data_IF_528831920631
#
_entry.id   IF_528831920631
#
_cell.length_a   1.000
_cell.length_b   1.000
_cell.length_c   1.000
_cell.angle_alpha   90.00
_cell.angle_beta   90.00
_cell.angle_gamma   90.00
#
_symmetry.space_group_name_H-M   'P 1'
#
loop_
_entity.id
_entity.type
_entity.pdbx_description
1 polymer ?
#
# COMPACT_ATOMS: atom_id res chain seq x y z
N UNK A 1 -6.21 -2.85 -20.79
CA UNK A 1 -6.06 -1.84 -21.75
C UNK A 1 -4.73 -1.94 -21.63
N UNK A 2 -3.82 -2.13 -22.67
CA UNK A 2 -2.43 -1.71 -23.07
C UNK A 2 -2.43 -0.57 -23.20
N UNK A 3 -1.15 -0.10 -22.76
CA UNK A 3 -0.64 1.06 -22.51
C UNK A 3 -0.22 1.77 -23.81
N UNK A 4 -1.10 2.55 -24.62
CA UNK A 4 -0.45 3.30 -25.52
C UNK A 4 0.86 3.92 -24.86
N UNK A 5 2.03 3.55 -25.32
CA UNK A 5 3.48 4.46 -25.24
C UNK A 5 3.91 4.60 -23.69
N UNK A 6 3.65 3.65 -23.13
CA UNK A 6 3.88 3.40 -21.63
C UNK A 6 2.56 4.45 -20.26
N UNK A 7 2.12 5.32 -21.00
CA UNK A 7 0.85 5.90 -20.78
C UNK A 7 -0.71 5.31 -19.91
N UNK A 8 -0.37 5.53 -18.94
CA UNK A 8 -1.62 5.43 -17.24
C UNK A 8 -2.82 5.57 -17.61
N UNK A 9 -3.91 5.46 -18.01
CA UNK A 9 -4.97 6.54 -17.24
C UNK A 9 -4.80 6.41 -15.59
N UNK A 10 -6.08 7.35 -15.39
CA UNK A 10 -6.24 7.94 -14.40
C UNK A 10 -7.43 6.66 -13.53
N UNK A 11 -6.93 6.45 -12.45
CA UNK A 11 -7.72 5.32 -11.40
C UNK A 11 -8.42 5.95 -10.65
N UNK A 12 -10.04 5.57 -11.19
CA UNK A 12 -11.20 5.73 -10.03
C UNK A 12 -11.70 4.97 -9.72
N UNK A 13 -12.98 4.80 -8.92
CA UNK A 13 -13.36 3.95 -7.98
C UNK A 13 -13.92 3.95 -6.72
N UNK A 14 -14.48 3.40 -6.18
CA UNK A 14 -15.09 3.32 -4.42
C UNK A 14 -15.00 2.28 -3.73
N UNK A 15 -14.49 3.07 -2.29
CA UNK A 15 -14.28 1.79 -1.36
C UNK A 15 -15.98 1.81 -0.84
N UNK A 16 -16.25 0.50 -0.46
CA UNK A 16 -18.02 0.30 0.27
C UNK A 16 -17.70 -0.75 1.42
N UNK A 17 -18.63 -1.01 2.69
CA UNK A 17 -18.88 -1.66 3.36
C UNK A 17 -19.58 -2.93 2.33
N UNK A 18 -18.86 -4.09 2.79
CA UNK A 18 -19.95 -5.21 1.89
C UNK A 18 -20.96 -5.01 2.54
N UNK A 19 -21.11 -5.50 4.12
CA UNK A 19 -22.19 -5.57 4.78
C UNK A 19 -23.51 -4.73 4.42
N UNK A 20 -23.28 -3.13 4.64
CA UNK A 20 -24.29 -2.14 4.64
C UNK A 20 -24.58 -1.50 3.56
N UNK A 21 -23.06 -2.22 2.50
CA UNK A 21 -23.38 -1.10 1.25
C UNK A 21 -23.04 0.17 1.19
N UNK A 22 -22.85 0.88 2.42
CA UNK A 22 -22.34 2.43 2.77
C UNK A 22 -20.77 2.54 2.13
N UNK A 23 -20.65 3.86 1.95
CA UNK A 23 -19.38 4.21 1.55
C UNK A 23 -18.18 4.47 2.68
N UNK A 24 -16.95 4.11 2.58
CA UNK A 24 -16.06 4.34 3.76
C UNK A 24 -15.55 5.05 3.24
N UNK A 25 -15.63 6.58 4.05
CA UNK A 25 -14.45 7.46 4.07
C UNK A 25 -13.33 7.39 4.64
N UNK A 26 -12.59 8.02 4.23
CA UNK A 26 -11.35 8.29 4.72
C UNK A 26 -10.30 6.60 4.45
N UNK A 27 -10.82 5.87 3.78
CA UNK A 27 -10.03 4.92 3.16
C UNK A 27 -8.81 5.10 2.55
N UNK A 28 -7.72 4.43 2.90
CA UNK A 28 -6.19 4.95 2.07
C UNK A 28 -6.51 3.60 1.33
N UNK A 29 -5.93 4.32 -0.54
CA UNK A 29 -6.65 3.68 -1.52
C UNK A 29 -4.86 3.77 -1.84
N UNK A 30 -3.98 2.55 -2.12
CA UNK A 30 -3.00 2.50 -2.80
C UNK A 30 -3.08 1.76 -3.88
N UNK A 31 -2.68 2.05 -5.35
CA UNK A 31 -2.40 1.98 -6.41
C UNK A 31 -0.82 1.59 -6.42
N UNK A 32 -0.72 0.51 -7.18
CA UNK A 32 0.79 -0.17 -7.23
C UNK A 32 0.81 -0.81 -8.72
N UNK A 33 1.63 -0.01 -9.61
CA UNK A 33 1.73 -0.62 -10.99
C UNK A 33 2.35 -1.44 -11.12
N UNK A 34 2.12 -2.65 -11.50
CA UNK A 34 3.36 -3.78 -11.65
C UNK A 34 3.21 -4.44 -13.00
N UNK A 35 4.21 -5.27 -12.73
CA UNK A 35 4.65 -6.08 -14.36
C UNK A 35 5.95 -7.25 -13.86
N UNK A 36 5.74 -8.22 -15.30
CA UNK A 36 6.38 -8.81 -15.00
C UNK A 36 8.40 -8.55 -16.22
N UNK A 37 9.13 -8.91 -15.32
CA UNK A 37 10.38 -8.80 -15.93
C UNK A 37 11.12 -9.93 -16.31
N UNK A 38 11.60 -10.80 -17.12
CA UNK A 38 12.11 -11.71 -17.31
C UNK A 38 10.68 -12.79 -17.51
N UNK A 39 11.37 -14.00 -16.69
CA UNK A 39 10.57 -14.90 -16.78
C UNK A 39 9.59 -15.22 -16.32
N UNK A 40 9.67 -14.58 -14.82
CA UNK A 40 9.14 -14.64 -13.54
C UNK A 40 8.84 -13.74 -12.61
N UNK A 41 10.29 -12.36 -12.71
CA UNK A 41 9.84 -11.43 -11.82
C UNK A 41 8.94 -11.00 -11.48
N UNK A 42 8.17 -10.36 -10.91
CA UNK A 42 7.17 -9.76 -10.46
C UNK A 42 7.60 -8.15 -10.39
N UNK A 43 7.83 -7.09 -10.88
CA UNK A 43 8.30 -5.92 -10.02
C UNK A 43 7.03 -5.00 -9.96
N UNK A 44 7.20 -4.44 -8.65
CA UNK A 44 6.56 -3.44 -8.72
C UNK A 44 6.98 -1.52 -8.92
N UNK A 45 6.46 -1.22 -10.27
CA UNK A 45 8.06 -0.10 -10.58
C UNK A 45 7.35 1.41 -10.19
N UNK A 46 6.36 1.17 -9.79
CA UNK A 46 5.73 2.73 -9.35
C UNK A 46 4.31 2.73 -8.62
N UNK A 47 4.00 3.18 -7.69
CA UNK A 47 3.10 3.22 -6.30
C UNK A 47 3.02 5.01 -6.13
N UNK A 48 1.06 4.94 -6.08
CA UNK A 48 0.84 6.08 -5.80
C UNK A 48 -0.15 5.57 -4.31
N UNK A 49 -1.20 6.67 -4.05
CA UNK A 49 -1.29 7.04 -3.12
C UNK A 49 -2.59 8.06 -2.61
N UNK A 50 -3.61 7.61 -2.30
CA UNK A 50 -5.10 8.44 -2.21
C UNK A 50 -5.99 8.47 -1.47
N UNK A 51 -7.10 8.85 -0.80
CA UNK A 51 -8.13 8.82 0.45
C UNK A 51 -9.22 8.86 -0.27
N UNK A 52 -10.40 7.95 0.23
CA UNK A 52 -11.36 7.90 -0.25
C UNK A 52 -12.31 9.50 0.35
N UNK A 53 -12.85 9.98 -0.51
CA UNK A 53 -13.78 11.09 0.04
C UNK A 53 -15.18 10.62 1.12
N UNK A 54 -16.12 11.79 1.35
CA UNK A 54 -17.34 11.07 1.95
C UNK A 54 -18.28 10.56 1.39
N UNK A 55 -18.28 10.13 -0.02
CA UNK A 55 -19.29 9.34 -1.01
C UNK A 55 -18.36 8.21 -0.89
N UNK A 56 -16.83 7.88 -0.51
CA UNK A 56 -16.36 6.39 -0.34
C UNK A 56 -15.25 6.45 -2.17
N UNK A 57 -15.04 7.72 -2.73
CA UNK A 57 -14.89 7.86 -4.54
C UNK A 57 -13.51 7.99 -3.87
N UNK A 58 -12.63 7.23 -5.33
CA UNK A 58 -10.87 7.62 -5.11
C UNK A 58 -10.64 8.25 -5.78
N UNK A 59 -10.00 8.91 -6.18
CA UNK A 59 -8.89 9.04 -7.31
C UNK A 59 -7.27 9.13 -7.63
N UNK A 60 -6.60 8.34 -8.11
CA UNK A 60 -5.52 8.02 -8.53
C UNK A 60 -4.92 8.97 -9.85
N UNK A 61 -4.56 10.37 -10.11
CA UNK A 61 -3.82 10.86 -11.37
C UNK A 61 -3.41 9.58 -12.29
N UNK A 62 -3.93 10.59 -13.69
CA UNK A 62 -3.09 9.60 -14.98
C UNK A 62 -1.75 9.71 -14.13
N UNK A 63 -0.62 8.63 -14.98
CA UNK A 63 0.29 8.55 -14.80
C UNK A 63 1.45 8.22 -15.73
N UNK A 64 2.74 8.84 -16.28
CA UNK A 64 3.36 8.10 -17.50
C UNK A 64 4.50 7.31 -17.07
N UNK A 65 4.61 6.38 -17.43
CA UNK A 65 6.01 5.07 -17.71
C UNK A 65 7.03 6.38 -18.29
N UNK A 66 7.63 6.62 -17.05
CA UNK A 66 8.77 7.47 -17.82
C UNK A 66 10.62 6.77 -17.21
N UNK A 67 10.26 5.40 -16.62
CA UNK A 67 10.93 4.85 -15.50
C UNK A 67 12.09 3.88 -16.74
N UNK A 68 13.10 3.21 -16.10
CA UNK A 68 14.23 2.55 -16.54
C UNK A 68 13.39 0.97 -17.14
N UNK A 69 11.83 0.76 -16.67
CA UNK A 69 11.26 -0.38 -17.18
C UNK A 69 10.84 -0.56 -18.40
N UNK A 70 11.65 -0.31 -19.29
CA UNK A 70 10.80 0.21 -20.85
C UNK A 70 10.65 -1.65 -21.58
N UNK A 71 10.28 -2.66 -20.77
CA UNK A 71 9.97 -4.00 -21.99
C UNK A 71 9.35 -4.57 -20.64
N UNK A 72 8.28 -4.19 -19.53
CA UNK A 72 7.52 -4.88 -18.61
C UNK A 72 6.45 -5.71 -19.75
N UNK A 73 6.22 -7.17 -19.19
CA UNK A 73 4.77 -7.91 -19.63
C UNK A 73 3.89 -8.02 -18.52
N UNK A 74 2.79 -8.07 -19.44
CA UNK A 74 1.31 -8.17 -18.23
C UNK A 74 1.31 -7.20 -17.45
N UNK A 75 1.59 -6.13 -17.96
CA UNK A 75 1.79 -4.89 -16.97
C UNK A 75 0.09 -4.70 -16.66
N UNK A 76 0.13 -3.97 -15.00
CA UNK A 76 -1.36 -3.59 -14.45
C UNK A 76 -0.93 -2.62 -13.10
N UNK A 77 -2.55 -2.29 -13.27
CA UNK A 77 -2.22 -1.63 -11.85
C UNK A 77 -3.09 -2.62 -10.78
N UNK A 78 -2.43 -2.66 -9.38
CA UNK A 78 -2.98 -3.51 -8.31
C UNK A 78 -3.37 -2.54 -7.16
N UNK A 79 -4.96 -2.10 -7.22
CA UNK A 79 -5.36 -1.13 -5.74
C UNK A 79 -5.52 -2.37 -4.88
N UNK A 80 -5.47 -1.77 -3.55
CA UNK A 80 -5.43 -1.76 -2.48
C UNK A 80 -6.00 -0.70 -1.28
N UNK A 81 -7.42 -1.05 -1.44
CA UNK A 81 -7.58 -0.11 0.52
C UNK A 81 -7.24 -0.80 1.49
N UNK A 82 -7.19 0.25 2.55
CA UNK A 82 -6.80 -0.42 3.56
C UNK A 82 -8.00 0.61 4.70
N UNK A 83 -8.25 0.40 5.67
CA UNK A 83 -9.34 1.16 6.43
C UNK A 83 -8.57 0.24 8.00
N UNK A 84 -8.05 0.55 8.95
CA UNK A 84 -7.97 0.62 10.49
C UNK A 84 -8.98 0.05 10.56
N UNK A 85 -9.48 -1.92 11.58
CA UNK A 85 -10.38 -2.30 11.28
C UNK A 85 -11.60 -2.83 10.75
N UNK A 86 -10.90 -2.63 9.16
CA UNK A 86 -11.49 -3.73 8.27
C UNK A 86 -10.72 -4.28 7.32
N UNK A 87 -11.00 -5.46 6.88
CA UNK A 87 -10.39 -6.18 6.05
C UNK A 87 -11.31 -6.36 4.95
N UNK A 88 -10.26 -7.00 4.06
CA UNK A 88 -11.06 -6.93 2.11
C UNK A 88 -11.39 -7.86 2.33
N UNK A 89 -13.18 -7.63 1.64
CA UNK A 89 -14.13 -8.80 1.45
C UNK A 89 -13.85 -9.67 -0.02
N UNK A 90 -14.19 -11.09 0.33
CA UNK A 90 -14.31 -11.77 -0.78
C UNK A 90 -15.43 -11.50 -1.65
N UNK A 91 -16.26 -10.30 -1.48
CA UNK A 91 -17.14 -9.83 -2.60
C UNK A 91 -16.51 -9.12 -3.46
N UNK A 92 -15.08 -8.46 -3.12
CA UNK A 92 -15.07 -7.96 -4.21
C UNK A 92 -14.10 -8.64 -5.50
N UNK A 93 -13.54 -10.06 -5.45
CA UNK A 93 -13.07 -10.68 -6.32
C UNK A 93 -14.59 -12.05 -6.71
N UNK A 94 -15.41 -12.01 -5.55
CA UNK A 94 -16.35 -12.94 -6.33
C UNK A 94 -17.38 -12.43 -7.11
N UNK A 95 -17.55 -11.15 -7.06
CA UNK A 95 -18.42 -10.35 -8.02
C UNK A 95 -17.63 -9.51 -9.12
N UNK A 96 -16.33 -9.79 -9.19
CA UNK A 96 -15.09 -9.22 -10.16
C UNK A 96 -15.38 -7.56 -9.90
N UNK A 97 -16.40 -6.85 -8.86
CA UNK A 97 -16.53 -5.46 -8.70
C UNK A 97 -14.98 -4.37 -9.08
N UNK A 98 -14.16 -5.22 -8.46
CA UNK A 98 -12.54 -4.24 -8.58
C UNK A 98 -11.81 -4.08 -10.27
N UNK A 99 -13.17 -4.68 -10.97
CA UNK A 99 -13.06 -4.22 -12.52
C UNK A 99 -13.71 -3.02 -12.81
N UNK A 100 -14.42 -2.94 -12.37
CA UNK A 100 -15.34 -1.80 -12.09
C UNK A 100 -14.87 -0.32 -10.98
N UNK A 101 -13.66 -0.69 -10.18
CA UNK A 101 -13.09 0.37 -9.33
C UNK A 101 -13.70 0.06 -7.55
N UNK A 102 -14.65 -0.88 -8.21
CA UNK A 102 -15.13 -0.66 -6.77
C UNK A 102 -15.10 -2.04 -5.54
N UNK A 103 -14.20 -1.85 -4.46
CA UNK A 103 -14.04 -2.58 -3.61
C UNK A 103 -14.62 -2.89 -2.56
N UNK A 104 -15.21 -3.87 -1.94
CA UNK A 104 -15.38 -4.14 -0.59
C UNK A 104 -14.84 -4.03 0.65
N UNK A 105 -14.60 -3.25 1.33
CA UNK A 105 -14.31 -3.42 2.43
C UNK A 105 -15.25 -3.88 3.81
N UNK A 106 -15.12 -5.06 4.52
CA UNK A 106 -15.77 -5.85 5.89
C UNK A 106 -15.22 -5.41 7.46
N UNK A 107 -15.60 -4.86 8.42
CA UNK A 107 -15.22 -5.50 9.98
C UNK A 107 -14.37 -6.63 10.06
N UNK A 108 -13.71 -6.16 10.71
CA UNK A 108 -12.95 -7.16 10.72
C UNK A 108 -13.58 -7.63 12.60
N UNK A 109 -13.86 -8.91 12.10
CA UNK A 109 -14.84 -9.84 13.49
C UNK A 109 -13.57 -10.65 14.62
N UNK A 110 -12.29 -10.67 13.97
CA UNK A 110 -11.43 -12.08 14.56
C UNK A 110 -11.30 -11.16 15.87
N UNK A 111 -9.71 -12.41 16.24
CA UNK A 111 -9.13 -11.91 17.41
C UNK A 111 -8.37 -10.55 17.10
N UNK A 112 -7.16 -9.49 18.17
CA UNK A 112 -6.23 -9.08 17.99
C UNK A 112 -5.16 -9.87 17.35
N UNK A 113 -4.91 -10.88 17.78
CA UNK A 113 -3.63 -12.06 17.24
C UNK A 113 -3.95 -11.89 16.01
N UNK A 114 -5.27 -12.69 15.05
CA UNK A 114 -5.53 -12.77 13.78
C UNK A 114 -5.96 -11.22 13.32
N UNK A 115 -5.72 -10.27 13.67
CA UNK A 115 -5.50 -9.50 13.16
C UNK A 115 -4.53 -8.56 12.73
N UNK A 116 -3.28 -8.47 13.60
CA UNK A 116 -1.82 -8.36 13.59
C UNK A 116 -1.49 -9.48 12.04
N UNK A 117 -1.69 -10.87 12.98
CA UNK A 117 -1.19 -11.53 11.20
C UNK A 117 -2.52 -10.89 9.39
N UNK A 118 -3.47 -10.95 9.80
CA UNK A 118 -4.40 -9.89 8.36
C UNK A 118 -3.76 -8.90 8.56
N UNK A 119 -3.01 -7.70 8.81
CA UNK A 119 -2.24 -6.81 8.96
C UNK A 119 -0.53 -7.47 8.04
N UNK A 120 0.19 -8.19 8.46
CA UNK A 120 1.13 -9.03 7.72
C UNK A 120 1.11 -9.60 6.09
N UNK A 121 -0.52 -9.85 6.46
CA UNK A 121 -0.67 -10.42 5.00
C UNK A 121 -1.19 -9.68 3.73
N UNK A 122 -1.28 -8.34 4.13
CA UNK A 122 -1.75 -7.24 3.21
C UNK A 122 -0.50 -7.38 2.06
N UNK A 123 -0.82 -7.61 1.09
CA UNK A 123 0.57 -7.73 -0.06
C UNK A 123 0.84 -6.22 -0.36
N UNK A 124 1.50 -5.85 -0.10
CA UNK A 124 2.02 -4.25 -0.60
C UNK A 124 3.41 -3.63 -0.45
N UNK A 125 4.21 -5.12 -1.02
CA UNK A 125 5.72 -3.86 -1.41
C UNK A 125 5.68 -3.39 -2.62
N UNK A 126 6.23 -2.34 -2.55
CA UNK A 126 6.89 -1.92 -3.84
C UNK A 126 8.18 -1.20 -3.47
N UNK A 127 9.26 -1.94 -3.66
CA UNK A 127 10.77 -2.04 -3.53
C UNK A 127 11.35 -1.54 -4.38
N UNK A 128 10.56 -1.50 -5.73
CA UNK A 128 11.31 -1.05 -7.13
C UNK A 128 10.67 0.31 -7.63
N UNK A 129 9.87 0.82 -7.01
CA UNK A 129 9.36 1.85 -7.48
C UNK A 129 10.20 3.23 -6.92
N UNK A 130 11.27 3.08 -6.67
CA UNK A 130 12.19 4.45 -6.31
C UNK A 130 11.76 5.44 -5.71
N UNK A 131 11.23 6.74 -5.94
CA UNK A 131 10.94 7.80 -5.28
C UNK A 131 9.42 7.47 -5.02
N UNK A 132 8.97 7.15 -6.00
CA UNK A 132 7.22 7.26 -5.90
C UNK A 132 7.18 5.77 -4.63
N UNK A 133 7.79 5.31 -3.91
CA UNK A 133 7.84 4.52 -2.36
C UNK A 133 7.41 5.06 -1.57
N UNK A 134 7.52 6.36 -1.71
CA UNK A 134 7.32 7.70 -0.79
C UNK A 134 5.65 7.72 -0.43
N UNK A 135 4.72 7.52 -1.74
CA UNK A 135 3.67 7.36 -1.51
C UNK A 135 3.20 6.22 -0.80
N UNK A 136 3.77 5.33 -0.49
CA UNK A 136 3.30 4.15 0.34
C UNK A 136 3.41 4.27 2.07
N UNK A 137 4.00 5.88 2.25
CA UNK A 137 4.22 6.48 3.95
C UNK A 137 2.79 6.18 4.91
N UNK A 138 2.28 6.82 4.06
CA UNK A 138 0.49 6.91 5.03
C UNK A 138 0.18 5.56 5.32
N UNK A 139 0.22 4.28 4.53
CA UNK A 139 -0.52 3.26 4.24
C UNK A 139 0.52 2.43 5.57
N UNK A 140 1.79 2.45 5.23
CA UNK A 140 2.63 1.80 6.53
C UNK A 140 2.10 3.17 7.57
N UNK A 141 2.09 4.08 7.65
CA UNK A 141 2.35 4.31 8.81
C UNK A 141 0.67 4.04 10.00
N UNK A 142 -0.46 3.82 9.01
CA UNK A 142 -1.93 3.42 9.12
C UNK A 142 -1.52 2.06 9.56
N UNK A 143 -0.61 1.05 9.16
CA UNK A 143 -0.54 0.15 9.93
C UNK A 143 0.06 -0.21 11.16
N UNK A 144 1.07 0.87 11.15
CA UNK A 144 2.38 0.75 12.42
C UNK A 144 0.90 1.41 13.37
N UNK A 145 0.10 2.52 13.18
CA UNK A 145 -0.69 2.65 14.38
C UNK A 145 -2.00 1.86 14.53
N UNK A 146 -2.54 0.98 14.20
CA UNK A 146 -3.31 -0.17 14.03
C UNK A 146 -3.00 -0.90 15.08
N UNK A 147 -2.14 -1.20 14.62
CA UNK A 147 -0.92 -2.56 14.85
C UNK A 147 -0.50 -2.59 16.62
N UNK A 148 0.06 -1.01 16.49
CA UNK A 148 0.58 -0.56 17.81
C UNK A 148 -0.48 -0.59 18.95
N UNK A 149 -1.66 -0.03 18.65
CA UNK A 149 -2.84 -0.10 19.42
C UNK A 149 -3.48 -1.66 19.83
N UNK A 150 -3.02 -3.04 19.35
CA UNK A 150 -3.68 -4.28 19.49
C UNK A 150 -2.80 -4.94 19.87
N UNK A 151 -1.02 -4.56 19.47
CA UNK A 151 0.07 -5.44 20.30
C UNK A 151 0.21 -5.61 21.66
N UNK A 152 0.40 -6.33 22.08
CA UNK A 152 0.31 -6.71 23.84
C UNK A 152 1.73 -7.55 24.00
N UNK A 153 2.03 -8.89 23.27
CA UNK A 153 3.03 -9.35 23.48
C UNK A 153 4.70 -8.93 23.18
N UNK A 154 5.48 -9.06 23.18
CA UNK A 154 7.00 -8.82 22.85
C UNK A 154 7.30 -9.29 21.51
N UNK A 155 6.24 -10.47 21.30
CA UNK A 155 6.16 -10.84 19.49
C UNK A 155 5.65 -10.36 18.85
N UNK A 156 4.14 -9.29 19.41
CA UNK A 156 3.44 -8.67 18.28
C UNK A 156 4.05 -7.23 18.36
N UNK A 157 4.90 -6.79 19.34
CA UNK A 157 5.62 -5.46 19.51
C UNK A 157 6.39 -5.51 18.34
N UNK A 158 7.29 -6.55 18.18
CA UNK A 158 8.08 -7.01 16.80
C UNK A 158 8.16 -6.59 15.83
N UNK A 159 6.21 -6.88 15.25
CA UNK A 159 5.57 -6.92 14.30
C UNK A 159 5.10 -5.40 14.14
N UNK A 160 4.78 -4.76 15.01
CA UNK A 160 5.15 -3.48 15.46
C UNK A 160 5.75 -2.77 14.84
N UNK A 161 7.54 -3.22 14.89
CA UNK A 161 8.61 -2.63 14.74
C UNK A 161 8.56 -2.96 13.48
N UNK A 162 8.45 -3.90 13.02
CA UNK A 162 8.58 -3.72 11.08
C UNK A 162 7.98 -3.08 10.35
N UNK A 163 6.24 -2.30 10.75
CA UNK A 163 5.93 -1.86 10.53
C UNK A 163 6.02 -0.16 10.36
N UNK A 164 6.75 0.34 11.32
CA UNK A 164 7.47 1.09 11.97
C UNK A 164 8.37 1.40 10.77
N UNK A 165 9.36 0.60 10.53
CA UNK A 165 10.93 0.22 9.97
C UNK A 165 10.26 0.32 8.84
N UNK A 166 8.84 0.03 8.11
CA UNK A 166 8.53 0.62 6.39
C UNK A 166 7.93 1.46 6.70
N UNK A 167 7.20 2.12 7.24
CA UNK A 167 7.04 3.29 7.53
C UNK A 167 8.39 4.64 7.37
N UNK A 168 9.25 4.11 7.66
CA UNK A 168 10.36 4.64 7.50
C UNK A 168 11.17 4.97 6.77
N UNK A 169 11.65 3.36 6.14
CA UNK A 169 11.74 3.31 4.90
C UNK A 169 11.18 3.88 3.47
N UNK A 170 9.94 3.69 3.48
CA UNK A 170 9.37 4.12 2.39
C UNK A 170 9.18 6.10 2.47
N UNK A 171 9.21 6.40 3.38
CA UNK A 171 9.56 7.93 3.59
C UNK A 171 10.77 8.68 3.29
N UNK A 172 11.84 8.28 3.40
CA UNK A 172 13.41 8.18 2.61
C UNK A 172 13.34 7.53 1.50
N UNK A 173 12.80 6.86 1.04
CA UNK A 173 12.64 6.44 -0.43
C UNK A 173 13.43 6.94 -1.59
N UNK A 174 14.45 6.83 -2.31
CA UNK A 174 15.12 7.10 -3.49
C UNK A 174 15.26 6.77 -4.59
N UNK A 175 15.67 6.92 -5.67
CA UNK A 175 16.21 6.28 -7.20
C UNK A 175 17.70 5.49 -7.07
N UNK A 176 18.50 6.35 -6.26
CA UNK A 176 19.69 6.20 -5.64
C UNK A 176 20.25 4.55 -5.90
N UNK A 177 20.21 3.89 -6.78
CA UNK A 177 20.82 2.38 -6.56
C UNK A 177 21.74 2.38 -6.11
N UNK A 178 22.71 3.07 -6.20
CA UNK A 178 24.18 3.20 -5.17
C UNK A 178 24.13 3.32 -3.73
N UNK A 179 23.13 3.41 -2.91
CA UNK A 179 22.85 2.92 -1.87
C UNK A 179 22.95 1.74 -1.27
N UNK A 180 24.22 2.06 -0.17
CA UNK A 180 24.11 0.49 0.58
C UNK A 180 23.46 0.39 1.36
N UNK A 181 23.18 -0.85 1.71
CA UNK A 181 22.13 -1.23 3.31
C UNK A 181 22.04 -0.35 4.27
N UNK A 182 23.18 -0.22 4.61
CA UNK A 182 24.23 0.55 5.83
C UNK A 182 23.65 1.71 5.34
N UNK A 183 24.21 2.53 4.65
CA UNK A 183 23.44 4.17 4.35
C UNK A 183 21.95 4.14 4.28
N UNK A 184 21.25 3.17 4.20
CA UNK A 184 19.76 2.96 4.04
C UNK A 184 19.47 2.98 5.43
N UNK A 185 20.15 2.25 6.36
CA UNK A 185 19.72 1.48 7.59
C UNK A 185 19.79 2.30 8.42
N UNK A 186 21.48 3.37 8.36
CA UNK A 186 21.38 4.99 8.83
C UNK A 186 20.40 5.96 9.11
N UNK A 187 20.27 6.29 7.37
CA UNK A 187 19.30 6.95 7.09
C UNK A 187 17.43 6.91 8.09
N UNK A 188 17.45 5.32 7.90
CA UNK A 188 15.78 5.21 8.61
C UNK A 188 15.92 5.35 10.15
N UNK A 189 16.98 5.24 10.36
CA UNK A 189 17.53 5.29 11.89
C UNK A 189 17.33 7.04 12.12
N UNK A 190 18.04 7.93 11.60
CA UNK A 190 18.09 9.29 11.76
C UNK A 190 16.66 9.95 11.38
N UNK A 191 16.07 9.45 10.56
CA UNK A 191 14.50 9.23 10.23
C UNK A 191 13.59 9.30 11.20
N UNK A 192 14.16 8.54 11.87
CA UNK A 192 13.01 7.83 13.67
C UNK A 192 13.33 8.59 14.42
N UNK A 193 14.57 8.93 14.69
CA UNK A 193 15.14 10.24 15.29
C UNK A 193 14.16 11.37 15.52
N UNK A 194 14.09 12.01 13.98
CA UNK A 194 13.61 13.30 13.93
C UNK A 194 12.37 13.14 14.22
N UNK A 195 11.60 12.02 13.94
CA UNK A 195 10.08 12.12 13.70
C UNK A 195 9.24 11.45 15.11
N UNK A 196 8.61 11.93 15.78
CA UNK A 196 8.37 11.61 16.96
C UNK A 196 7.09 10.52 16.98
N UNK A 197 6.17 11.40 15.77
CA UNK A 197 5.00 10.81 15.87
C UNK A 197 5.25 8.71 15.04
N UNK A 198 6.75 8.31 15.35
CA UNK A 198 7.07 6.79 14.78
C UNK A 198 8.02 6.57 15.62
N UNK A 199 8.37 7.46 17.43
CA UNK A 199 9.14 7.32 18.34
C UNK A 199 7.89 6.87 19.76
N UNK A 200 8.10 6.57 20.51
CA UNK A 200 7.37 5.85 21.38
C UNK A 200 6.98 6.95 22.65
#
# INVERSE_FOLDING_TARGET
MSSEEGYWPKQEGRVLDATTGKPIVDALVVARWKGVSGYTNTVCYHVESTMTDKQGRYEVPAWRNDTRFQNLQKEHVEITPFKAGYEESDRTYKEHSYKQGIYYLMNFEGTKAERLDYLLRIPVACSSAGYSERNMFDFYLARYKEARNIAVTDKEKEIVTRFKESAASSAISTDDLNLSAREEEKRIQEFLRANPLLVD
#
